data_IF_744689380707
#
_entry.id   IF_744689380707
#
_cell.length_a   1.000
_cell.length_b   1.000
_cell.length_c   1.000
_cell.angle_alpha   90.00
_cell.angle_beta   90.00
_cell.angle_gamma   90.00
#
_symmetry.space_group_name_H-M   'P 1'
#
loop_
_entity.id
_entity.type
_entity.pdbx_description
1 polymer ?
#
# COMPACT_ATOMS: atom_id res chain seq x y z
N UNK A 1 -12.83 -32.23 -4.56
CA UNK A 1 -12.06 -31.41 -5.41
C UNK A 1 -11.05 -30.90 -4.77
N UNK A 2 -9.56 -30.45 -4.64
CA UNK A 2 -8.54 -30.35 -4.11
C UNK A 2 -8.65 -28.50 -3.99
N UNK A 3 -8.69 -28.03 -2.67
CA UNK A 3 -7.98 -26.87 -2.40
C UNK A 3 -6.76 -27.01 -2.16
N UNK A 4 -5.95 -25.93 -2.98
CA UNK A 4 -4.46 -25.78 -2.97
C UNK A 4 -3.86 -24.80 -3.16
N UNK A 5 -2.93 -24.56 -2.56
CA UNK A 5 -1.90 -23.87 -1.85
C UNK A 5 -2.32 -22.24 -1.81
N UNK A 6 -3.63 -22.07 -0.93
CA UNK A 6 -4.10 -21.16 -0.29
C UNK A 6 -3.66 -19.89 0.60
N UNK A 7 -3.49 -18.82 0.35
CA UNK A 7 -2.83 -17.84 1.82
C UNK A 7 -3.86 -17.81 2.96
N UNK A 8 -3.16 -18.80 4.41
CA UNK A 8 -4.38 -18.28 4.82
C UNK A 8 -3.21 -18.24 6.61
N UNK A 9 -4.04 -17.73 7.20
CA UNK A 9 -3.54 -17.15 8.96
C UNK A 9 -3.33 -18.57 9.67
N UNK A 10 -2.55 -18.94 9.50
CA UNK A 10 -2.05 -20.28 10.27
C UNK A 10 -2.26 -19.89 11.72
N UNK A 11 -2.00 -18.66 12.51
CA UNK A 11 -2.46 -18.51 13.90
C UNK A 11 -3.87 -18.51 14.11
N UNK A 12 -4.70 -17.67 13.21
CA UNK A 12 -6.44 -18.19 13.34
C UNK A 12 -6.83 -19.62 12.82
N UNK A 13 -5.80 -20.33 11.94
CA UNK A 13 -6.38 -21.35 11.83
C UNK A 13 -6.33 -22.05 12.80
N UNK A 14 -4.89 -22.19 13.45
CA UNK A 14 -4.93 -23.10 14.79
C UNK A 14 -5.50 -22.70 15.75
N UNK A 15 -6.18 -21.56 15.97
CA UNK A 15 -7.33 -20.89 17.35
C UNK A 15 -8.76 -21.88 16.69
N UNK A 16 -9.17 -22.04 15.87
CA UNK A 16 -10.36 -23.09 15.50
C UNK A 16 -10.03 -24.15 15.19
N UNK A 17 -9.28 -24.89 15.02
CA UNK A 17 -8.79 -25.99 15.28
C UNK A 17 -8.92 -26.81 17.04
N UNK A 18 -8.68 -25.96 17.59
CA UNK A 18 -8.82 -26.07 19.22
C UNK A 18 -10.56 -25.83 19.49
N UNK A 19 -11.10 -25.15 18.78
CA UNK A 19 -12.46 -25.13 19.43
C UNK A 19 -13.79 -25.66 18.51
N UNK A 20 -15.13 -25.40 18.93
CA UNK A 20 -15.83 -26.46 18.63
C UNK A 20 -17.11 -25.59 18.09
N UNK A 21 -17.22 -24.09 18.98
CA UNK A 21 -17.78 -23.24 18.45
C UNK A 21 -18.12 -22.81 17.39
N UNK A 22 -16.91 -22.71 16.97
CA UNK A 22 -17.05 -21.75 15.33
C UNK A 22 -17.66 -22.44 14.03
N UNK A 23 -18.28 -23.55 14.34
CA UNK A 23 -18.65 -24.68 13.49
C UNK A 23 -19.72 -25.27 14.19
N UNK A 24 -20.04 -25.51 15.23
CA UNK A 24 -21.60 -25.96 16.00
C UNK A 24 -20.92 -27.65 15.77
N UNK A 25 -19.61 -28.27 16.34
CA UNK A 25 -19.60 -29.38 16.50
C UNK A 25 -19.74 -30.09 17.86
N UNK A 26 -19.95 -30.87 17.75
CA UNK A 26 -20.13 -31.80 18.98
C UNK A 26 -19.02 -31.67 19.71
N UNK A 27 -17.83 -32.18 19.42
CA UNK A 27 -16.54 -32.13 20.23
C UNK A 27 -15.42 -31.12 19.01
N UNK A 28 -14.64 -30.54 19.71
CA UNK A 28 -13.20 -30.27 19.37
C UNK A 28 -12.50 -30.95 17.84
N UNK A 29 -12.23 -29.90 16.98
CA UNK A 29 -11.54 -30.92 16.11
C UNK A 29 -10.35 -31.94 16.70
N UNK A 30 -10.31 -33.02 15.88
CA UNK A 30 -9.14 -33.91 16.38
C UNK A 30 -7.88 -34.13 15.53
N UNK A 31 -7.01 -33.28 15.61
CA UNK A 31 -5.63 -33.03 15.01
C UNK A 31 -4.63 -34.28 15.78
N UNK A 32 -4.57 -34.64 14.02
CA UNK A 32 -3.38 -35.70 14.31
C UNK A 32 -2.34 -35.40 13.53
N UNK A 33 -0.91 -34.88 13.72
CA UNK A 33 0.04 -34.91 12.90
C UNK A 33 0.55 -36.19 12.23
N UNK A 34 1.02 -35.96 11.00
CA UNK A 34 1.35 -37.34 10.16
C UNK A 34 3.06 -37.04 10.05
N UNK A 35 3.55 -38.18 9.00
CA UNK A 35 5.18 -37.96 9.12
C UNK A 35 4.95 -37.00 7.67
N UNK A 36 5.42 -35.55 8.05
CA UNK A 36 5.56 -34.18 7.12
C UNK A 36 5.21 -33.29 7.53
N UNK A 37 5.04 -31.74 6.81
CA UNK A 37 4.47 -30.98 6.73
C UNK A 37 2.84 -30.88 6.97
N UNK A 38 2.35 -31.99 7.57
CA UNK A 38 0.52 -32.16 7.19
C UNK A 38 0.03 -32.69 8.51
N UNK A 39 -0.60 -32.46 8.63
CA UNK A 39 -2.29 -32.70 9.65
C UNK A 39 -3.12 -33.61 9.61
N UNK A 40 -3.64 -34.61 10.09
CA UNK A 40 -5.36 -34.82 9.54
C UNK A 40 -6.23 -34.82 10.74
N UNK A 41 -7.37 -33.77 10.06
CA UNK A 41 -8.14 -33.38 10.97
C UNK A 41 -9.62 -34.59 11.17
N UNK A 42 -9.82 -34.23 11.77
CA UNK A 42 -11.37 -35.28 11.81
C UNK A 42 -12.07 -34.71 13.00
N UNK A 43 -13.58 -34.27 12.52
CA UNK A 43 -14.75 -33.39 13.01
C UNK A 43 -15.95 -34.40 13.46
N UNK A 44 -16.68 -34.29 14.05
CA UNK A 44 -18.01 -34.69 14.51
C UNK A 44 -19.09 -33.51 14.69
N UNK A 45 -20.41 -33.81 13.39
CA UNK A 45 -21.42 -33.01 13.78
C UNK A 45 -22.73 -33.74 13.71
N UNK A 46 -23.48 -33.54 14.54
CA UNK A 46 -24.90 -34.61 14.53
C UNK A 46 -24.78 -35.72 14.34
N UNK A 47 -23.36 -36.45 15.07
CA UNK A 47 -22.92 -37.86 14.65
C UNK A 47 -22.79 -38.29 13.32
N UNK A 48 -22.62 -37.21 12.70
CA UNK A 48 -21.68 -37.96 11.23
C UNK A 48 -20.13 -37.16 11.38
N UNK A 49 -19.42 -38.05 11.18
CA UNK A 49 -17.92 -38.17 11.47
C UNK A 49 -17.61 -37.10 10.19
N UNK A 50 -16.51 -36.58 9.84
CA UNK A 50 -15.76 -36.10 8.73
C UNK A 50 -13.78 -36.21 9.14
N UNK A 51 -13.60 -35.86 7.36
CA UNK A 51 -12.01 -35.97 7.86
C UNK A 51 -11.25 -35.41 6.35
N UNK A 52 -10.30 -34.49 7.09
CA UNK A 52 -9.80 -33.90 5.93
C UNK A 52 -8.05 -33.78 6.63
N UNK A 53 -7.28 -33.61 5.23
CA UNK A 53 -5.86 -33.72 5.81
C UNK A 53 -5.35 -32.30 5.69
N UNK A 54 -5.15 -31.42 6.09
CA UNK A 54 -4.22 -30.31 6.06
C UNK A 54 -2.69 -30.17 5.34
N UNK A 55 -2.07 -29.90 4.22
CA UNK A 55 -0.63 -29.49 4.15
C UNK A 55 -0.59 -28.09 4.31
N UNK A 56 0.87 -28.18 4.95
CA UNK A 56 1.92 -26.64 5.07
C UNK A 56 2.51 -26.79 4.21
N UNK A 57 2.51 -25.77 2.94
CA UNK A 57 3.56 -26.00 1.81
C UNK A 57 5.08 -25.04 2.55
N UNK A 58 6.46 -25.34 1.66
CA UNK A 58 7.14 -24.68 1.81
C UNK A 58 7.46 -23.60 1.03
N UNK A 59 6.39 -22.97 0.37
CA UNK A 59 6.35 -21.87 0.01
C UNK A 59 5.30 -20.72 1.22
N UNK A 60 4.88 -21.76 2.06
CA UNK A 60 3.89 -20.68 3.13
C UNK A 60 2.48 -21.07 3.22
N UNK A 61 2.03 -21.59 1.82
CA UNK A 61 0.59 -21.65 1.66
C UNK A 61 -0.01 -22.92 2.13
N UNK A 62 -1.19 -23.06 2.12
CA UNK A 62 -1.99 -24.32 3.54
C UNK A 62 -3.11 -24.78 2.24
N UNK A 63 -2.88 -26.27 2.01
CA UNK A 63 -3.87 -26.89 0.90
C UNK A 63 -4.25 -27.78 1.90
N UNK A 64 -5.87 -28.30 1.61
CA UNK A 64 -7.10 -29.15 2.12
C UNK A 64 -7.22 -30.21 0.90
N UNK A 65 -7.52 -31.36 1.43
CA UNK A 65 -7.61 -32.34 0.92
C UNK A 65 -8.23 -33.19 2.04
N UNK A 66 -9.91 -34.16 1.18
CA UNK A 66 -11.02 -34.94 1.58
C UNK A 66 -10.13 -36.34 1.86
N UNK A 67 -10.39 -36.76 3.14
CA UNK A 67 -9.77 -38.56 3.03
C UNK A 67 -10.80 -39.07 3.57
N UNK A 68 -12.32 -38.52 3.98
CA UNK A 68 -13.00 -39.16 5.32
C UNK A 68 -14.49 -39.63 3.96
N UNK A 69 -15.23 -40.61 4.93
CA UNK A 69 -16.65 -41.52 4.19
C UNK A 69 -17.63 -40.16 4.15
N UNK A 70 -17.60 -38.91 4.47
CA UNK A 70 -18.77 -37.90 4.39
C UNK A 70 -18.08 -36.76 3.66
N UNK A 71 -17.96 -36.53 2.72
CA UNK A 71 -17.37 -35.41 1.53
C UNK A 71 -17.73 -34.21 1.76
N UNK A 72 -19.19 -34.14 1.78
CA UNK A 72 -20.12 -33.29 2.18
C UNK A 72 -19.69 -31.83 3.12
N UNK A 73 -19.73 -32.74 4.07
CA UNK A 73 -19.28 -32.23 5.16
C UNK A 73 -17.68 -31.95 5.67
N UNK A 74 -17.13 -32.40 4.76
CA UNK A 74 -15.62 -31.71 4.84
C UNK A 74 -15.48 -30.70 3.88
N UNK A 75 -16.67 -30.57 3.01
CA UNK A 75 -15.92 -29.87 1.95
C UNK A 75 -16.76 -28.30 2.61
N UNK A 76 -18.11 -28.62 3.33
CA UNK A 76 -18.31 -27.06 4.03
C UNK A 76 -17.22 -26.84 5.68
N UNK A 77 -16.82 -27.89 5.92
CA UNK A 77 -15.40 -27.41 7.13
C UNK A 77 -14.29 -27.00 6.33
N UNK A 78 -13.86 -27.20 5.17
CA UNK A 78 -13.48 -26.81 4.59
C UNK A 78 -13.52 -25.09 4.13
N UNK A 79 -14.77 -25.03 3.85
CA UNK A 79 -14.90 -23.61 3.29
C UNK A 79 -15.31 -22.95 4.46
N UNK A 80 -15.89 -23.09 5.39
CA UNK A 80 -15.50 -22.30 7.02
C UNK A 80 -14.34 -22.26 7.38
N UNK A 81 -13.15 -22.93 7.50
CA UNK A 81 -11.70 -22.50 7.16
C UNK A 81 -11.40 -21.41 6.65
N UNK A 82 -11.57 -21.95 5.41
CA UNK A 82 -11.34 -21.15 4.39
C UNK A 82 -11.90 -19.35 4.49
N UNK A 83 -13.48 -19.67 5.06
CA UNK A 83 -14.05 -17.87 5.03
C UNK A 83 -13.29 -17.24 6.23
N UNK A 84 -13.18 -18.11 7.47
CA UNK A 84 -12.60 -17.41 8.72
C UNK A 84 -11.22 -17.29 8.80
N UNK A 85 -10.40 -18.22 7.79
CA UNK A 85 -8.67 -17.93 7.42
C UNK A 85 -8.23 -17.65 6.45
N UNK A 86 -8.97 -17.33 5.31
CA UNK A 86 -8.13 -16.28 3.95
C UNK A 86 -7.65 -15.39 4.70
N UNK A 87 -6.87 -15.17 4.78
CA UNK A 87 -5.87 -14.26 4.18
C UNK A 87 -6.50 -13.29 2.87
N UNK A 88 -6.21 -11.88 2.95
CA UNK A 88 -6.00 -11.63 1.33
C UNK A 88 -5.03 -12.48 0.48
N UNK A 89 -5.79 -13.18 -0.24
CA UNK A 89 -4.37 -12.99 -1.97
C UNK A 89 -4.43 -11.27 -2.10
N UNK A 90 -3.41 -10.76 -1.15
CA UNK A 90 -2.95 -9.40 -1.73
C UNK A 90 -1.85 -9.66 -2.67
N UNK A 91 -2.25 -10.00 -3.95
CA UNK A 91 -1.23 -10.88 -4.91
C UNK A 91 -0.05 -10.19 -5.25
N UNK A 92 1.55 -10.91 -4.99
CA UNK A 92 2.40 -10.15 -5.27
C UNK A 92 2.68 -9.74 -6.79
N UNK A 93 2.66 -8.25 -6.53
CA UNK A 93 2.88 -7.67 -7.43
C UNK A 93 4.37 -7.51 -7.87
N UNK A 94 4.28 -7.72 -9.26
CA UNK A 94 5.76 -7.63 -10.18
C UNK A 94 5.64 -6.20 -10.88
N UNK A 95 6.89 -5.38 -10.75
CA UNK A 95 7.19 -4.38 -12.04
C UNK A 95 8.36 -4.48 -11.77
N UNK A 96 8.39 -4.60 -13.45
CA UNK A 96 9.89 -4.10 -14.23
C UNK A 96 9.88 -2.74 -14.67
N UNK A 97 10.80 -2.06 -14.16
CA UNK A 97 11.45 -0.72 -14.47
C UNK A 97 12.74 -0.84 -15.23
N UNK A 98 12.69 -0.10 -16.32
CA UNK A 98 14.05 -0.35 -16.85
C UNK A 98 14.95 1.34 -17.15
N UNK A 99 16.11 1.42 -17.76
CA UNK A 99 16.56 2.72 -17.82
C UNK A 99 16.58 3.10 -16.60
N UNK A 100 16.78 2.44 -15.63
CA UNK A 100 16.91 3.40 -14.08
C UNK A 100 18.44 3.63 -14.14
N UNK A 101 18.93 4.82 -13.90
CA UNK A 101 20.73 4.51 -13.64
C UNK A 101 20.97 4.01 -12.89
N UNK A 102 22.17 4.37 -12.77
CA UNK A 102 23.11 3.96 -10.82
C UNK A 102 22.72 4.70 -9.74
N UNK A 103 23.03 5.83 -10.43
CA UNK A 103 22.72 7.49 -9.63
C UNK A 103 21.21 7.50 -9.15
N UNK A 104 20.60 7.18 -10.08
CA UNK A 104 19.17 7.57 -9.56
C UNK A 104 18.88 6.04 -8.79
N UNK A 105 19.23 4.97 -8.69
CA UNK A 105 19.14 3.91 -7.99
C UNK A 105 19.31 4.09 -6.60
N UNK A 106 21.16 5.05 -6.41
CA UNK A 106 21.40 5.06 -5.29
C UNK A 106 20.55 6.39 -4.34
N UNK A 107 20.38 7.19 -5.19
CA UNK A 107 19.06 8.44 -4.39
C UNK A 107 17.99 7.60 -4.46
N UNK A 108 17.05 6.62 -4.61
CA UNK A 108 16.35 5.74 -3.66
C UNK A 108 16.59 5.39 -2.64
N UNK A 109 18.00 4.74 -2.78
CA UNK A 109 18.31 4.01 -1.54
C UNK A 109 18.54 4.57 -0.21
N UNK A 110 19.14 6.24 -0.70
CA UNK A 110 19.33 7.62 -0.20
C UNK A 110 18.50 7.88 0.26
N UNK A 111 16.85 7.82 -0.12
CA UNK A 111 15.98 8.40 -0.12
C UNK A 111 15.08 7.63 1.30
N UNK A 112 14.76 6.17 0.91
CA UNK A 112 14.52 5.17 1.50
C UNK A 112 14.97 5.79 3.15
N UNK A 113 16.25 5.54 3.28
CA UNK A 113 17.31 5.57 4.29
C UNK A 113 16.52 7.05 5.27
N UNK A 114 16.54 8.23 4.62
CA UNK A 114 15.32 9.15 5.38
C UNK A 114 14.36 9.03 5.81
N UNK A 115 13.64 7.72 5.48
CA UNK A 115 11.69 7.43 6.26
C UNK A 115 12.37 6.24 7.11
N UNK A 116 11.47 7.09 8.22
CA UNK A 116 11.54 6.84 9.84
C UNK A 116 11.17 5.52 9.72
N UNK A 117 10.23 5.26 8.89
CA UNK A 117 9.77 3.17 9.21
C UNK A 117 10.43 2.36 8.29
N UNK A 118 11.44 2.54 7.55
CA UNK A 118 12.52 2.10 6.99
C UNK A 118 13.53 0.89 8.21
N UNK A 119 13.71 0.30 7.71
CA UNK A 119 14.71 -0.47 8.63
C UNK A 119 16.03 -0.03 7.58
N UNK A 120 17.23 1.07 8.60
CA UNK A 120 18.62 0.49 7.62
C UNK A 120 19.15 -0.54 7.51
N UNK A 121 19.92 -1.32 8.22
CA UNK A 121 19.66 -2.60 8.18
C UNK A 121 19.59 -3.37 6.60
N UNK A 122 18.32 -3.03 6.17
CA UNK A 122 17.57 -3.62 5.35
C UNK A 122 17.89 -3.21 4.12
N UNK A 123 18.59 -2.06 3.49
CA UNK A 123 19.30 -1.23 2.60
C UNK A 123 20.48 -1.92 2.70
N UNK A 124 21.47 -2.70 2.62
CA UNK A 124 22.43 -3.43 2.61
C UNK A 124 22.15 -4.79 1.62
N UNK A 125 22.95 -4.75 0.53
CA UNK A 125 22.87 -5.75 -0.50
C UNK A 125 22.31 -7.37 0.74
N UNK A 126 21.17 -8.16 0.49
CA UNK A 126 20.69 -9.10 0.64
C UNK A 126 21.67 -10.75 -0.49
N UNK A 127 22.05 -10.39 -1.02
CA UNK A 127 22.30 -11.10 -2.05
C UNK A 127 23.27 -10.25 -3.14
N UNK A 128 23.93 -10.66 -3.82
CA UNK A 128 25.19 -10.05 -4.67
C UNK A 128 25.78 -11.13 -5.56
N UNK A 129 25.45 -11.40 -7.27
CA UNK A 129 26.16 -11.66 -8.24
C UNK A 129 26.64 -10.72 -8.80
N UNK A 130 27.20 -11.28 -10.25
CA UNK A 130 27.64 -10.41 -11.35
C UNK A 130 26.72 -10.34 -12.30
N UNK A 131 25.29 -10.36 -12.35
CA UNK A 131 24.40 -10.04 -13.12
C UNK A 131 23.58 -8.82 -12.29
N UNK A 132 22.79 -9.09 -11.02
CA UNK A 132 22.26 -8.03 -10.36
C UNK A 132 22.44 -8.84 -8.38
N UNK A 133 21.69 -7.28 -8.05
CA UNK A 133 21.74 -6.99 -6.58
C UNK A 133 20.66 -7.45 -6.50
N UNK A 134 20.33 -8.26 -5.21
CA UNK A 134 18.95 -7.74 -4.67
C UNK A 134 18.75 -7.47 -3.20
N UNK A 135 18.14 -6.42 -2.71
CA UNK A 135 17.96 -6.35 -1.63
C UNK A 135 16.89 -6.81 -1.17
N UNK A 136 16.25 -6.84 0.33
CA UNK A 136 14.98 -7.40 1.09
C UNK A 136 14.56 -6.11 2.08
N UNK A 137 13.61 -5.32 1.80
CA UNK A 137 13.76 -3.45 2.33
C UNK A 137 12.39 -4.00 2.88
N UNK A 138 12.49 -3.44 4.27
CA UNK A 138 11.55 -4.16 5.10
C UNK A 138 11.47 -2.62 5.92
N UNK A 139 10.15 -2.36 6.69
CA UNK A 139 9.62 -1.36 7.60
C UNK A 139 9.39 -2.03 8.97
N UNK A 140 9.18 -1.25 9.80
CA UNK A 140 8.91 -1.48 11.37
C UNK A 140 7.39 -2.02 11.15
N UNK A 141 6.71 -1.92 10.76
CA UNK A 141 5.46 -2.32 10.30
C UNK A 141 5.50 -4.07 9.79
N UNK A 142 6.54 -4.33 9.25
CA UNK A 142 6.84 -5.91 9.33
C UNK A 142 6.24 -6.11 7.64
N UNK A 143 6.06 -5.23 7.09
CA UNK A 143 5.66 -5.66 5.67
C UNK A 143 7.46 -5.75 5.07
N UNK A 144 7.78 -6.33 3.91
CA UNK A 144 8.85 -6.49 3.00
C UNK A 144 8.53 -6.62 1.72
N UNK A 145 9.40 -5.82 1.08
CA UNK A 145 9.45 -5.98 -0.10
C UNK A 145 11.37 -6.63 -0.73
N UNK A 146 11.00 -7.30 -2.09
CA UNK A 146 11.97 -7.36 -2.42
C UNK A 146 12.50 -6.45 -4.22
N UNK A 147 13.59 -5.75 -3.39
CA UNK A 147 13.78 -4.74 -5.01
C UNK A 147 15.63 -5.17 -5.56
N UNK A 148 15.51 -5.72 -7.01
CA UNK A 148 16.42 -6.55 -7.49
C UNK A 148 16.81 -5.36 -8.79
N UNK A 149 18.42 -5.06 -8.07
CA UNK A 149 18.76 -4.37 -9.62
C UNK A 149 19.43 -5.07 -10.70
N UNK A 150 19.60 -5.42 -11.63
CA UNK A 150 20.13 -5.85 -12.90
C UNK A 150 21.45 -4.82 -13.23
N UNK A 151 22.15 -5.55 -13.59
CA UNK A 151 23.19 -4.96 -14.21
C UNK A 151 23.35 -4.21 -15.89
N UNK A 152 21.99 -4.43 -16.21
CA UNK A 152 21.39 -3.60 -17.37
C UNK A 152 20.67 -2.41 -16.92
N UNK A 153 20.67 -2.06 -15.68
CA UNK A 153 20.13 -0.86 -15.35
C UNK A 153 18.56 -1.05 -15.69
N UNK A 154 17.78 -2.68 -15.19
CA UNK A 154 16.70 -3.32 -15.21
C UNK A 154 16.44 -2.91 -13.57
N UNK A 155 15.53 -2.17 -12.82
CA UNK A 155 14.65 -2.72 -11.56
C UNK A 155 13.49 -3.64 -11.58
N UNK A 156 13.63 -4.90 -11.12
CA UNK A 156 12.37 -5.27 -10.64
C UNK A 156 11.84 -5.10 -8.74
N UNK A 157 10.96 -4.58 -8.95
CA UNK A 157 9.77 -4.77 -7.21
C UNK A 157 8.78 -5.83 -7.36
N UNK A 158 9.17 -6.32 -6.02
CA UNK A 158 8.36 -7.50 -5.90
C UNK A 158 8.07 -7.73 -4.27
N UNK A 159 6.82 -7.36 -4.86
CA UNK A 159 5.71 -8.24 -3.01
C UNK A 159 4.73 -7.59 -2.77
N UNK A 160 4.19 -7.61 -1.66
CA UNK A 160 2.66 -7.47 -1.27
C UNK A 160 2.29 -5.44 -1.75
N UNK A 161 1.78 -5.26 -2.13
CA UNK A 161 1.13 -3.58 -2.46
C UNK A 161 1.53 -3.13 -0.96
N UNK A 162 1.98 -2.95 -0.09
CA UNK A 162 1.93 -2.27 1.33
C UNK A 162 2.81 -1.51 1.35
N UNK A 163 3.34 -0.52 2.83
CA UNK A 163 3.81 0.41 2.54
C UNK A 163 4.74 0.37 2.04
N UNK A 164 6.00 -0.31 2.04
CA UNK A 164 7.46 0.22 1.51
C UNK A 164 7.42 -0.08 0.53
N UNK A 165 6.62 -0.97 -0.41
CA UNK A 165 6.36 -1.30 -1.69
C UNK A 165 5.79 -0.17 -2.63
N UNK A 166 4.68 0.33 -1.91
CA UNK A 166 4.10 1.78 -2.82
C UNK A 166 5.12 2.81 -2.46
N UNK A 167 6.01 2.98 -1.48
CA UNK A 167 6.94 3.99 -1.18
C UNK A 167 8.09 3.96 -2.43
N UNK A 168 8.25 3.08 -2.26
CA UNK A 168 9.58 2.47 -3.66
C UNK A 168 8.87 2.79 -4.91
N UNK A 169 7.84 2.11 -5.15
CA UNK A 169 6.81 2.07 -6.89
C UNK A 169 6.80 3.99 -7.10
N UNK A 170 6.52 4.89 -5.40
CA UNK A 170 6.32 5.84 -5.97
C UNK A 170 7.47 6.39 -6.53
N UNK A 171 8.82 6.54 -5.75
CA UNK A 171 9.93 6.98 -6.14
C UNK A 171 10.14 6.71 -7.04
N UNK A 172 10.18 5.62 -8.11
CA UNK A 172 10.51 5.31 -9.04
C UNK A 172 9.80 6.08 -10.15
N UNK A 173 8.57 5.71 -10.21
CA UNK A 173 7.75 6.77 -11.25
C UNK A 173 7.85 8.16 -11.45
N UNK A 174 8.47 8.99 -10.57
CA UNK A 174 9.45 10.04 -10.11
C UNK A 174 10.78 10.29 -11.67
N UNK A 175 10.86 8.90 -11.92
CA UNK A 175 12.41 8.95 -12.69
C UNK A 175 11.94 8.75 -13.71
N UNK A 176 11.10 7.67 -14.07
CA UNK A 176 10.54 7.87 -15.57
C UNK A 176 9.07 8.46 -16.49
N UNK A 177 9.24 8.38 -17.65
CA UNK A 177 8.43 8.81 -18.66
C UNK A 177 6.73 8.78 -17.81
N UNK A 178 5.93 9.54 -18.20
CA UNK A 178 4.75 9.85 -17.61
C UNK A 178 4.07 8.19 -18.59
N UNK A 179 3.75 8.18 -19.46
CA UNK A 179 3.57 7.13 -20.25
C UNK A 179 4.36 5.73 -20.18
N UNK A 180 5.18 6.04 -19.50
CA UNK A 180 5.78 4.47 -18.78
C UNK A 180 4.72 4.52 -17.73
N UNK A 181 4.77 5.06 -16.92
CA UNK A 181 3.84 4.94 -14.97
C UNK A 181 2.50 4.58 -15.85
N UNK A 182 1.45 5.07 -16.94
CA UNK A 182 0.41 4.64 -17.42
C UNK A 182 0.66 2.92 -17.61
N UNK A 183 1.71 2.81 -18.74
CA UNK A 183 1.70 1.35 -19.29
C UNK A 183 1.94 0.63 -18.35
N UNK A 184 2.91 0.61 -17.31
CA UNK A 184 3.03 -0.12 -15.79
C UNK A 184 1.69 -0.18 -14.95
N UNK A 185 1.37 0.85 -14.80
CA UNK A 185 -0.16 0.98 -14.32
C UNK A 185 -1.05 -0.32 -15.02
N UNK A 186 -1.41 0.12 -16.13
CA UNK A 186 -2.02 -0.67 -17.05
C UNK A 186 -1.77 -2.13 -17.05
N UNK A 187 -0.73 -2.40 -16.96
CA UNK A 187 0.00 -3.59 -16.99
C UNK A 187 -0.39 -4.55 -15.78
N UNK A 188 -0.09 -3.86 -14.55
CA UNK A 188 -0.03 -3.90 -13.32
C UNK A 188 -1.35 -4.75 -12.88
N UNK A 189 -2.67 -3.97 -13.42
CA UNK A 189 -3.82 -4.14 -12.86
C UNK A 189 -4.85 -4.30 -14.16
N UNK A 190 -3.93 -4.89 -15.50
CA UNK A 190 -5.18 -5.19 -16.29
C UNK A 190 -6.52 -4.46 -16.79
N UNK A 191 -5.96 -3.58 -16.52
CA UNK A 191 -6.64 -2.39 -16.99
C UNK A 191 -6.15 -1.93 -18.50
N UNK A 192 -7.39 -1.31 -19.32
CA UNK A 192 -6.86 -0.65 -20.92
C UNK A 192 -6.57 1.24 -20.24
N UNK A 193 -5.86 1.34 -19.90
CA UNK A 193 -5.22 2.94 -19.71
C UNK A 193 -4.25 3.35 -20.84
N UNK A 194 -4.68 4.26 -21.52
CA UNK A 194 -4.29 5.62 -22.44
C UNK A 194 -3.43 6.38 -22.02
N UNK A 195 -1.95 7.27 -22.00
CA UNK A 195 -1.67 8.16 -21.23
C UNK A 195 -2.46 9.65 -21.28
N UNK A 196 -3.38 9.68 -22.70
CA UNK A 196 -3.80 11.65 -23.44
C UNK A 196 -5.57 11.03 -22.27
N UNK A 197 -5.83 9.64 -22.19
CA UNK A 197 -7.16 9.80 -21.53
C UNK A 197 -7.14 10.01 -19.89
N UNK A 198 -5.62 9.72 -19.56
CA UNK A 198 -5.20 9.85 -18.00
C UNK A 198 -4.77 11.06 -17.94
N UNK A 199 -4.16 12.21 -18.88
CA UNK A 199 -3.71 13.33 -18.57
C UNK A 199 -5.05 14.18 -18.72
N UNK A 200 -6.29 14.31 -19.85
CA UNK A 200 -7.43 15.09 -19.64
C UNK A 200 -8.07 14.46 -18.15
N UNK A 201 -8.11 13.31 -17.80
CA UNK A 201 -8.55 13.50 -16.36
C UNK A 201 -7.93 14.09 -15.33
N UNK A 202 -6.73 13.98 -15.37
CA UNK A 202 -5.61 15.06 -14.76
C UNK A 202 -5.90 16.31 -14.18
N UNK A 203 -5.79 16.65 -15.45
CA UNK A 203 -6.40 17.97 -16.36
C UNK A 203 -7.74 18.53 -15.72
N UNK A 204 -8.91 17.69 -15.96
CA UNK A 204 -9.95 17.87 -15.81
C UNK A 204 -10.35 17.98 -13.89
N UNK A 205 -9.40 16.96 -13.57
CA UNK A 205 -9.69 16.95 -11.67
C UNK A 205 -8.58 18.38 -11.10
N UNK A 206 -7.65 18.34 -11.64
CA UNK A 206 -6.72 19.58 -11.22
C UNK A 206 -6.68 20.57 -11.65
N UNK A 207 -7.91 21.45 -12.22
CA UNK A 207 -8.32 22.18 -13.11
C UNK A 207 -7.55 23.37 -13.39
N UNK A 208 -7.51 23.94 -12.01
CA UNK A 208 -6.60 25.07 -10.82
C UNK A 208 -5.12 25.30 -10.83
N UNK A 209 -4.79 24.09 -10.99
CA UNK A 209 -3.36 24.08 -11.19
C UNK A 209 -2.90 23.00 -11.56
N UNK A 210 -3.09 22.54 -12.57
CA UNK A 210 -2.76 21.49 -13.55
C UNK A 210 -1.55 21.97 -14.05
N UNK A 211 -1.61 23.24 -15.03
CA UNK A 211 -0.20 23.65 -15.85
C UNK A 211 0.53 24.71 -14.66
N UNK A 212 0.29 23.97 -13.12
CA UNK A 212 1.17 24.54 -12.51
C UNK A 212 2.50 23.69 -11.90
N UNK A 213 1.96 22.15 -11.67
CA UNK A 213 2.61 21.30 -11.37
C UNK A 213 3.61 20.99 -12.22
N UNK A 214 4.63 20.11 -11.38
CA UNK A 214 6.17 19.71 -12.07
C UNK A 214 5.48 18.04 -12.72
N UNK A 215 6.31 17.97 -13.95
CA UNK A 215 5.44 16.70 -14.47
C UNK A 215 5.75 15.41 -13.54
N UNK A 216 6.52 15.69 -12.45
CA UNK A 216 6.95 14.67 -11.34
C UNK A 216 5.51 14.17 -10.54
N UNK A 217 5.22 15.65 -10.05
CA UNK A 217 3.61 15.47 -9.52
C UNK A 217 2.81 14.91 -10.01
N UNK A 218 2.24 15.31 -11.37
CA UNK A 218 2.06 14.54 -11.95
C UNK A 218 1.87 13.22 -12.12
N UNK A 219 3.31 12.50 -12.37
CA UNK A 219 3.12 11.08 -12.52
C UNK A 219 2.50 10.65 -11.14
N UNK A 220 3.56 10.76 -10.04
CA UNK A 220 3.03 10.36 -9.16
C UNK A 220 1.70 10.16 -8.58
N UNK A 221 0.67 11.44 -8.92
CA UNK A 221 -0.44 11.13 -9.12
C UNK A 221 -1.55 10.50 -9.79
N UNK A 222 -0.69 9.81 -11.08
CA UNK A 222 -1.50 8.72 -11.98
C UNK A 222 -1.62 7.57 -11.33
N UNK A 223 -1.15 6.95 -10.30
CA UNK A 223 -1.33 5.44 -10.10
C UNK A 223 -3.03 5.54 -9.27
N UNK A 224 -3.24 6.78 -8.48
CA UNK A 224 -4.45 7.09 -7.80
C UNK A 224 -5.47 6.87 -9.07
N UNK A 225 -5.61 7.38 -10.13
CA UNK A 225 -6.73 7.43 -11.17
C UNK A 225 -6.89 6.01 -11.64
N UNK A 226 -5.15 5.19 -12.07
CA UNK A 226 -5.77 3.91 -12.43
C UNK A 226 -6.08 3.05 -11.62
N UNK A 227 -6.05 3.21 -10.11
CA UNK A 227 -7.03 2.52 -9.34
C UNK A 227 -7.74 2.43 -9.10
N UNK A 228 -8.81 3.85 -9.14
CA UNK A 228 -9.99 3.95 -9.10
C UNK A 228 -10.57 3.14 -9.93
N UNK A 229 -10.28 2.32 -11.65
CA UNK A 229 -10.86 2.16 -12.13
C UNK A 229 -10.36 0.99 -12.59
N UNK A 230 -9.89 -0.11 -11.49
CA UNK A 230 -9.63 -1.70 -11.42
C UNK A 230 -10.78 -1.75 -11.32
N UNK A 231 -11.33 -3.23 -11.61
CA UNK A 231 -12.78 -3.98 -11.51
C UNK A 231 -12.30 -5.25 -10.96
N UNK A 232 -11.36 -4.97 -9.85
CA UNK A 232 -10.57 -6.08 -9.21
C UNK A 232 -11.02 -5.51 -7.71
N UNK A 233 -11.95 -6.43 -6.62
CA UNK A 233 -11.88 -6.11 -5.16
C UNK A 233 -10.51 -6.20 -4.72
N UNK A 234 -10.33 -4.93 -4.18
CA UNK A 234 -9.34 -5.71 -2.55
C UNK A 234 -9.72 -5.38 -2.03
N UNK A 235 -8.57 -5.81 -0.56
CA UNK A 235 -9.08 -5.88 0.68
C UNK A 235 -8.72 -4.87 1.66
N UNK A 236 -8.02 -4.05 0.91
CA UNK A 236 -7.14 -2.79 0.89
C UNK A 236 -7.27 -1.63 0.08
N UNK A 237 -8.36 -0.71 -0.17
CA UNK A 237 -7.81 0.20 -0.65
C UNK A 237 -7.23 1.49 -0.61
N UNK A 238 -6.20 1.82 0.70
CA UNK A 238 -5.62 2.43 1.11
C UNK A 238 -4.41 2.83 0.24
N UNK A 239 -3.73 2.18 -0.88
CA UNK A 239 -2.99 1.85 -1.71
C UNK A 239 -3.42 2.75 -2.89
N UNK A 240 -4.69 2.98 -3.00
CA UNK A 240 -5.72 3.68 -3.72
C UNK A 240 -5.19 5.06 -3.78
N UNK A 241 -4.90 5.50 -2.55
CA UNK A 241 -4.79 7.09 -1.70
C UNK A 241 -3.47 7.22 -1.73
N UNK A 242 -2.82 6.83 -1.23
CA UNK A 242 -1.45 6.98 -0.95
C UNK A 242 -0.81 8.00 -2.94
N UNK A 243 -0.86 7.80 -3.69
CA UNK A 243 -0.78 8.72 -4.81
C UNK A 243 -1.30 9.89 -4.84
N UNK A 244 -2.29 9.94 -4.37
CA UNK A 244 -2.95 11.35 -4.19
C UNK A 244 -2.30 11.89 -3.19
N UNK A 245 -2.61 11.63 -2.20
CA UNK A 245 -1.65 11.97 -0.71
C UNK A 245 0.00 12.70 -1.03
N UNK A 246 0.74 12.01 -2.14
CA UNK A 246 1.83 12.06 -2.49
C UNK A 246 1.76 13.83 -3.19
N UNK A 247 0.61 13.77 -4.22
CA UNK A 247 0.19 14.90 -5.13
C UNK A 247 0.16 16.01 -4.09
N UNK A 248 -0.91 15.97 -3.01
CA UNK A 248 -1.10 17.05 -1.98
C UNK A 248 0.20 17.33 -1.47
N UNK A 249 1.24 16.07 -1.01
CA UNK A 249 2.70 16.92 -0.30
C UNK A 249 3.14 17.60 -1.51
N UNK A 250 3.06 17.20 -2.62
CA UNK A 250 4.11 18.04 -3.69
C UNK A 250 3.58 19.17 -3.78
N UNK A 251 2.40 19.54 -3.86
CA UNK A 251 1.50 20.60 -3.79
C UNK A 251 2.09 22.13 -2.59
N UNK A 252 1.61 21.65 -1.15
CA UNK A 252 2.36 21.89 -0.31
C UNK A 252 3.58 22.13 -0.58
N UNK A 253 4.60 21.32 -0.85
CA UNK A 253 6.20 22.03 -1.11
C UNK A 253 6.18 23.22 -2.10
N UNK A 254 5.15 22.96 -3.22
CA UNK A 254 5.40 23.93 -4.53
C UNK A 254 4.85 25.25 -3.79
N UNK A 255 3.69 25.23 -2.92
CA UNK A 255 3.36 26.68 -2.32
C UNK A 255 4.38 27.10 -1.51
N UNK A 256 4.94 26.48 -0.33
CA UNK A 256 6.18 26.88 0.48
C UNK A 256 7.67 27.39 -0.44
N UNK A 257 7.64 26.42 -1.77
CA UNK A 257 8.56 27.40 -2.50
C UNK A 257 8.36 28.38 -3.19
N UNK A 258 7.00 28.63 -3.41
CA UNK A 258 6.91 29.96 -4.13
C UNK A 258 6.64 31.21 -3.15
N UNK A 259 5.89 30.85 -1.82
CA UNK A 259 5.68 31.75 -1.04
C UNK A 259 6.30 32.09 0.12
N UNK A 260 7.18 31.25 0.20
CA UNK A 260 9.04 31.43 1.50
C UNK A 260 9.75 31.17 0.86
N UNK A 261 10.50 31.80 1.37
CA UNK A 261 12.22 32.23 0.84
C UNK A 261 12.66 30.94 1.99
N UNK A 262 12.23 31.15 3.13
CA UNK A 262 12.94 30.43 4.26
C UNK A 262 13.18 28.80 3.81
N UNK A 263 12.15 28.46 3.73
CA UNK A 263 11.28 26.80 3.28
C UNK A 263 12.89 26.10 2.87
N UNK A 264 13.81 26.84 1.69
CA UNK A 264 15.26 26.38 1.19
C UNK A 264 15.60 25.39 2.63
N UNK A 265 15.51 25.84 3.92
CA UNK A 265 16.58 25.65 4.82
C UNK A 265 16.05 24.48 5.84
N UNK A 266 14.55 24.23 5.25
CA UNK A 266 13.82 23.17 5.97
C UNK A 266 13.95 21.74 6.01
N UNK A 267 14.65 20.52 6.32
CA UNK A 267 14.47 19.07 6.31
C UNK A 267 13.04 18.66 6.14
N UNK A 268 12.49 18.37 7.30
CA UNK A 268 11.01 18.13 7.80
C UNK A 268 9.69 18.58 7.26
N UNK A 269 8.70 18.14 6.20
CA UNK A 269 7.71 18.97 6.30
C UNK A 269 6.71 19.43 7.77
N UNK A 270 6.79 18.00 8.65
CA UNK A 270 5.89 18.58 9.95
C UNK A 270 7.11 19.16 11.05
N UNK A 271 8.07 19.35 10.69
CA UNK A 271 8.68 20.70 11.40
C UNK A 271 8.09 22.09 11.39
N UNK A 272 7.37 22.12 10.25
CA UNK A 272 6.78 23.62 9.98
C UNK A 272 5.49 23.73 10.93
N UNK A 273 5.07 22.64 11.44
CA UNK A 273 3.42 23.14 12.27
C UNK A 273 3.35 22.04 13.12
N UNK A 274 3.00 22.92 14.46
CA UNK A 274 2.80 22.46 15.89
C UNK A 274 1.80 21.07 15.95
N UNK A 275 2.36 20.13 15.91
CA UNK A 275 1.90 18.72 16.44
C UNK A 275 0.72 19.09 17.66
N UNK A 276 1.00 19.90 18.44
CA UNK A 276 0.16 20.07 19.75
C UNK A 276 -0.94 20.73 19.84
N UNK A 277 -1.74 21.54 18.38
CA UNK A 277 -2.65 21.95 18.00
C UNK A 277 -2.94 21.35 16.75
N UNK A 278 -3.00 19.66 16.59
CA UNK A 278 -3.52 19.89 15.66
C UNK A 278 -3.16 19.51 14.01
N UNK A 279 -2.18 20.15 14.17
CA UNK A 279 -1.56 20.83 13.07
C UNK A 279 -2.13 21.96 12.40
N UNK A 280 -3.14 22.61 13.00
CA UNK A 280 -3.74 23.60 12.79
C UNK A 280 -2.95 25.06 12.36
N UNK A 281 -1.86 25.04 12.99
CA UNK A 281 -0.94 26.30 13.63
C UNK A 281 0.52 25.88 12.60
N UNK A 282 0.88 26.74 11.74
CA UNK A 282 2.29 26.76 11.50
C UNK A 282 3.15 27.96 12.32
N UNK A 283 4.96 27.35 12.64
CA UNK A 283 5.15 27.79 13.67
C UNK A 283 5.96 28.69 13.19
N UNK A 284 6.41 28.89 12.23
CA UNK A 284 7.54 30.31 11.96
C UNK A 284 7.64 30.68 10.60
N UNK A 285 6.79 30.25 9.47
CA UNK A 285 6.96 30.50 8.08
C UNK A 285 5.66 31.57 8.07
N UNK A 286 4.92 31.65 9.07
CA UNK A 286 3.71 32.70 9.07
C UNK A 286 4.13 34.11 8.81
N UNK A 287 5.37 34.46 9.60
CA UNK A 287 5.80 35.88 9.11
C UNK A 287 6.77 36.21 8.21
N UNK A 288 7.16 35.05 7.54
CA UNK A 288 7.78 34.49 5.98
C UNK A 288 7.12 35.26 4.98
N UNK A 289 5.82 34.25 5.33
CA UNK A 289 5.15 34.18 3.76
C UNK A 289 3.88 35.68 3.87
N UNK A 290 4.08 35.93 4.93
CA UNK A 290 2.84 37.23 4.95
C UNK A 290 1.99 37.38 4.17
N UNK A 291 0.95 36.13 3.98
CA UNK A 291 -0.01 35.95 3.25
C UNK A 291 -1.25 35.20 4.32
N UNK A 292 -2.35 35.69 4.69
CA UNK A 292 -2.92 34.55 5.08
C UNK A 292 -3.92 33.70 4.55
N UNK A 293 -4.10 33.72 3.78
CA UNK A 293 -5.05 32.91 3.22
C UNK A 293 -3.93 31.75 2.22
N UNK A 294 -2.32 32.16 1.48
CA UNK A 294 -1.77 31.25 1.50
C UNK A 294 -1.43 30.23 3.03
N UNK A 295 -1.28 31.12 3.91
CA UNK A 295 -0.75 30.11 5.30
C UNK A 295 -2.61 29.40 5.11
N UNK A 296 -3.71 29.62 5.38
CA UNK A 296 -4.28 28.84 5.81
C UNK A 296 -4.40 27.76 4.70
N UNK A 297 -4.22 27.72 3.89
CA UNK A 297 -4.37 26.96 2.87
C UNK A 297 -3.18 25.93 3.04
N UNK A 298 -1.97 26.40 3.42
CA UNK A 298 -0.96 25.40 3.45
C UNK A 298 -1.13 24.56 4.69
N UNK A 299 -1.96 25.55 5.72
CA UNK A 299 -2.37 24.51 6.96
C UNK A 299 -3.64 23.31 7.02
N UNK A 300 -4.49 23.89 5.71
CA UNK A 300 -5.62 23.06 5.47
C UNK A 300 -5.25 22.01 4.61
N UNK A 301 -4.20 22.05 3.88
CA UNK A 301 -3.91 20.98 3.22
C UNK A 301 -2.72 19.78 3.85
N UNK A 302 -2.34 20.52 4.53
CA UNK A 302 -1.01 19.87 5.50
C UNK A 302 -1.93 18.62 6.54
N UNK A 303 -2.71 19.63 6.91
CA UNK A 303 -4.02 18.89 7.95
C UNK A 303 -4.47 17.75 7.66
N UNK A 304 -4.98 17.83 5.82
CA UNK A 304 -5.23 16.77 5.36
C UNK A 304 -4.61 15.71 4.92
N UNK A 305 -3.06 15.96 4.54
CA UNK A 305 -2.12 15.68 4.67
C UNK A 305 -1.66 14.38 5.58
N UNK A 306 -1.65 14.83 7.46
CA UNK A 306 -1.13 14.11 8.11
C UNK A 306 -2.01 13.78 8.57
N UNK A 307 -3.29 14.08 8.64
CA UNK A 307 -4.87 13.26 9.30
C UNK A 307 -5.25 11.67 8.32
N UNK A 308 -4.68 11.63 7.37
CA UNK A 308 -4.39 10.30 6.46
C UNK A 308 -3.43 9.38 5.96
N UNK A 309 -2.35 10.60 6.01
CA UNK A 309 -1.06 9.42 5.33
C UNK A 309 -0.94 8.67 6.61
N UNK A 310 -0.47 9.21 8.28
CA UNK A 310 -0.35 8.31 9.12
C UNK A 310 -1.09 7.53 9.38
N UNK A 311 -2.65 7.15 9.74
CA UNK A 311 -3.49 5.93 9.77
C UNK A 311 -3.41 5.07 8.62
N UNK A 312 -3.40 5.50 7.33
CA UNK A 312 -3.62 4.64 6.50
C UNK A 312 -2.32 3.68 5.81
N UNK A 313 -1.41 4.14 6.25
CA UNK A 313 0.08 3.39 6.14
C UNK A 313 1.02 3.08 7.07
N UNK A 314 -0.01 3.28 8.19
CA UNK A 314 1.15 2.65 9.45
C UNK A 314 -0.06 2.19 10.28
N UNK A 315 0.39 0.11 10.34
CA UNK A 315 -0.31 -0.33 11.56
C UNK A 315 -0.28 0.16 12.65
N UNK A 316 -1.35 0.18 13.75
CA UNK A 316 -1.32 0.82 14.47
C UNK A 316 -0.07 0.25 15.71
N UNK A 317 0.65 1.14 16.50
CA UNK A 317 1.57 0.96 17.09
C UNK A 317 1.15 -0.01 18.71
N UNK A 318 0.17 0.05 19.03
CA UNK A 318 0.15 -0.61 20.31
C UNK A 318 -1.37 -1.81 20.05
N UNK A 319 -2.11 -2.00 19.16
CA UNK A 319 -2.86 -2.95 18.46
C UNK A 319 -3.26 -3.21 17.09
N UNK A 320 -2.49 -4.42 16.30
CA UNK A 320 -2.86 -4.32 15.03
C UNK A 320 -3.89 -4.11 14.66
N UNK A 321 -4.89 -4.90 15.33
CA UNK A 321 -6.42 -4.72 15.00
C UNK A 321 -6.76 -3.61 14.84
N UNK A 322 -6.47 -2.50 15.42
CA UNK A 322 -7.08 -1.04 14.89
C UNK A 322 -6.68 -0.44 13.84
N UNK A 323 -5.64 -1.12 13.19
CA UNK A 323 -5.05 -0.55 11.55
C UNK A 323 -6.26 0.00 10.87
N UNK A 324 -5.97 1.43 10.18
CA UNK A 324 -6.74 1.21 9.43
C UNK A 324 -7.03 0.65 8.15
N UNK A 325 -8.58 0.22 7.67
CA UNK A 325 -8.26 -0.83 6.48
C UNK A 325 -9.51 0.44 5.67
N UNK A 326 -9.13 0.63 4.58
CA UNK A 326 -9.97 1.15 3.67
C UNK A 326 -10.43 -0.38 2.51
N UNK A 327 -11.89 -0.34 3.04
CA UNK A 327 -12.47 -1.11 2.54
C UNK A 327 -13.50 -1.18 1.94
N UNK A 328 -13.87 -0.28 0.76
CA UNK A 328 -13.91 -0.29 -0.06
C UNK A 328 -13.58 1.40 -1.08
N UNK A 329 -13.83 0.76 -2.52
CA UNK A 329 -13.33 1.72 -3.57
C UNK A 329 -14.25 2.71 -3.56
N UNK A 330 -15.30 3.15 -2.99
CA UNK A 330 -15.83 4.40 -2.91
C UNK A 330 -15.48 4.73 -2.05
N UNK A 331 -14.96 4.01 -0.67
CA UNK A 331 -14.34 5.52 0.39
C UNK A 331 -13.57 5.52 0.07
N UNK A 332 -12.23 5.32 -1.08
CA UNK A 332 -10.76 5.54 -1.02
C UNK A 332 -11.30 6.31 -2.35
N UNK A 333 -11.92 6.72 -3.47
CA UNK A 333 -12.64 7.55 -4.45
C UNK A 333 -12.78 9.02 -3.69
N UNK A 334 -13.72 8.85 -2.58
CA UNK A 334 -14.28 9.75 -2.02
C UNK A 334 -12.86 10.61 -1.37
N UNK A 335 -12.49 10.36 -0.69
CA UNK A 335 -10.98 10.85 -0.11
C UNK A 335 -9.93 11.44 -1.12
N UNK A 336 -9.79 10.36 -2.67
CA UNK A 336 -9.34 11.14 -3.26
C UNK A 336 -9.62 12.16 -3.89
N UNK A 337 -11.04 12.33 -4.25
CA UNK A 337 -11.67 13.88 -4.62
C UNK A 337 -11.42 14.96 -3.77
N UNK A 338 -11.60 14.67 -2.46
CA UNK A 338 -11.55 15.31 -1.55
C UNK A 338 -9.77 16.02 -1.59
N UNK A 339 -9.03 15.29 -1.47
CA UNK A 339 -7.56 15.64 -2.00
C UNK A 339 -7.35 16.87 -3.19
N UNK A 340 -7.98 16.17 -4.21
CA UNK A 340 -8.11 17.20 -5.25
C UNK A 340 -8.89 18.56 -5.12
N UNK A 341 -9.99 18.35 -4.42
CA UNK A 341 -11.00 19.53 -3.75
C UNK A 341 -10.14 20.07 -3.13
N UNK A 342 -9.53 19.85 -2.33
CA UNK A 342 -8.85 21.05 -1.63
C UNK A 342 -7.64 21.66 -1.85
N UNK A 343 -6.78 20.32 -3.75
CA UNK A 343 -5.79 21.13 -4.29
C UNK A 343 -6.53 22.78 -4.52
N UNK A 344 -7.73 22.06 -5.28
CA UNK A 344 -8.07 23.11 -6.37
C UNK A 344 -9.20 24.72 -5.48
N UNK A 345 -9.26 24.26 -4.13
CA UNK A 345 -10.12 25.09 -3.87
C UNK A 345 -9.20 26.31 -3.12
N UNK A 346 -7.68 25.59 -2.12
CA UNK A 346 -6.88 26.34 -2.22
C UNK A 346 -6.17 27.29 -3.06
N UNK A 347 -5.75 26.21 -4.11
CA UNK A 347 -5.25 27.26 -5.01
C UNK A 347 -5.80 28.39 -6.15
N UNK A 348 -7.32 28.13 -5.99
CA UNK A 348 -8.21 29.07 -6.60
C UNK A 348 -8.47 30.36 -5.51
N UNK A 349 -8.35 29.80 -3.90
CA UNK A 349 -8.74 31.03 -3.38
C UNK A 349 -7.54 32.05 -3.32
N UNK A 350 -5.65 31.11 -3.70
CA UNK A 350 -4.96 32.24 -3.65
C UNK A 350 -4.93 32.74 -4.83
N UNK A 351 -5.28 32.40 -5.57
CA UNK A 351 -5.33 33.02 -7.22
C UNK A 351 -6.64 34.56 -7.13
N UNK A 352 -7.78 34.35 -6.72
CA UNK A 352 -8.65 35.27 -6.61
C UNK A 352 -8.52 36.28 -5.28
N UNK A 353 -7.36 36.31 -4.63
CA UNK A 353 -7.15 37.47 -3.88
C UNK A 353 -6.05 38.45 -4.52
N UNK A 354 -4.81 38.19 -5.06
CA UNK A 354 -4.10 38.52 -5.97
C UNK A 354 -5.01 39.60 -7.13
#
# INVERSE_FOLDING_TARGET
MAYKNLNIDQKRLNELLKDKIFFDLSEPPIVKKTKGASSNITIEKQGIQASITIYFNNNGTVSFSIIGKNPELSEDYIKFLIGECKEADSHNNCITYRKIKQDDFELLLEYLDTEEAVKSESLEPYKTNNNHTIFKISSIYKDETTLTQYANQTILLQGRPLYIYNVIKSFINELIDFDQVVEIESDLYKIDLKPDVVREELESRLFAVYGRFDEKILKVMTPALSLMKIDVELEDYSCCIYPALRGLEGYIRMLLSEFSKEYKTVGRLGSLFDENKSYETMLFLKDDIKNDVVCKSLQNAYFMYVKHRHPLFHTDKKDASLTVITHTRETATTLINEIFDVINQSFYQITNEE
#
